data_IF_480084074295
#
_entry.id   IF_480084074295
#
_cell.length_a   1.000
_cell.length_b   1.000
_cell.length_c   1.000
_cell.angle_alpha   90.00
_cell.angle_beta   90.00
_cell.angle_gamma   90.00
#
_symmetry.space_group_name_H-M   'P 1'
#
loop_
_entity.id
_entity.type
_entity.pdbx_description
1 polymer ?
#
# COMPACT_ATOMS: atom_id res chain seq x y z
N UNK A 1 -21.75 21.98 -36.23
CA UNK A 1 -20.62 21.60 -37.04
C UNK A 1 -19.46 22.72 -36.04
N UNK A 2 -18.28 21.76 -35.01
CA UNK A 2 -18.62 20.46 -34.69
C UNK A 2 -17.24 20.46 -33.78
N UNK A 3 -17.34 20.69 -31.87
CA UNK A 3 -16.12 20.66 -31.51
C UNK A 3 -16.47 19.34 -30.14
N UNK A 4 -17.62 18.01 -30.80
CA UNK A 4 -18.07 17.55 -29.80
C UNK A 4 -17.20 15.52 -29.96
N UNK A 5 -15.64 16.12 -30.54
CA UNK A 5 -15.41 14.74 -30.83
C UNK A 5 -13.55 14.72 -30.12
N UNK A 6 -13.56 15.34 -29.14
CA UNK A 6 -11.68 14.84 -28.29
C UNK A 6 -11.96 14.83 -26.80
N UNK A 7 -13.06 14.69 -26.48
CA UNK A 7 -13.01 14.43 -24.60
C UNK A 7 -13.36 12.93 -24.49
N UNK A 8 -13.49 11.92 -25.53
CA UNK A 8 -14.27 10.42 -25.24
C UNK A 8 -13.13 9.41 -25.75
N UNK A 9 -11.78 9.61 -25.30
CA UNK A 9 -11.18 8.61 -25.38
C UNK A 9 -9.82 8.57 -24.24
N UNK A 10 -10.08 8.86 -23.09
CA UNK A 10 -9.38 7.92 -21.74
C UNK A 10 -10.11 8.32 -20.52
N UNK A 11 -11.28 8.36 -20.16
CA UNK A 11 -12.18 8.17 -18.98
C UNK A 11 -12.49 6.53 -19.62
N UNK A 12 -11.44 5.64 -18.89
CA UNK A 12 -12.36 4.58 -18.36
C UNK A 12 -12.92 5.16 -16.93
N UNK A 13 -14.16 4.44 -17.32
CA UNK A 13 -15.63 4.52 -16.06
C UNK A 13 -15.27 4.09 -15.06
N UNK A 14 -14.35 5.22 -14.25
CA UNK A 14 -13.93 4.25 -12.51
C UNK A 14 -14.86 5.55 -12.00
N UNK A 15 -16.62 5.11 -12.21
CA UNK A 15 -17.22 5.56 -10.96
C UNK A 15 -17.15 4.86 -9.84
N UNK A 16 -16.58 5.77 -8.61
CA UNK A 16 -17.23 5.17 -7.33
C UNK A 16 -16.75 4.12 -6.77
N UNK A 17 -15.24 3.41 -7.51
CA UNK A 17 -15.07 2.03 -6.64
C UNK A 17 -14.30 2.37 -5.73
N UNK A 18 -14.25 2.04 -4.32
CA UNK A 18 -13.41 2.06 -3.30
C UNK A 18 -12.67 1.15 -3.34
N UNK A 19 -11.05 1.36 -3.16
CA UNK A 19 -10.20 0.70 -3.37
C UNK A 19 -9.81 0.11 -1.94
N UNK A 20 -9.46 -1.33 -1.71
CA UNK A 20 -8.90 -1.61 -0.83
C UNK A 20 -7.30 -2.28 -1.05
N UNK A 21 -6.27 -1.16 -0.21
CA UNK A 21 -4.80 -1.36 -0.29
C UNK A 21 -4.13 -2.01 0.81
N UNK A 22 -3.50 -2.73 1.18
CA UNK A 22 -2.43 -3.52 1.99
C UNK A 22 -1.36 -2.57 2.28
N UNK A 23 -0.83 -2.07 3.02
CA UNK A 23 0.73 -1.24 2.92
C UNK A 23 1.64 -2.38 3.72
N UNK A 24 2.78 -2.82 3.54
CA UNK A 24 3.18 -3.67 4.03
C UNK A 24 5.02 -3.71 3.74
N UNK A 25 5.69 -4.32 4.21
CA UNK A 25 7.56 -3.86 4.25
C UNK A 25 8.14 -4.14 5.83
N UNK A 26 9.33 -4.41 5.63
CA UNK A 26 10.08 -4.61 6.98
C UNK A 26 9.81 -3.22 8.14
N UNK A 27 10.14 -3.83 9.75
CA UNK A 27 10.50 -2.44 10.68
C UNK A 27 10.71 -1.59 10.30
N UNK A 28 10.51 0.02 10.75
CA UNK A 28 11.16 1.27 10.25
C UNK A 28 11.37 1.79 8.89
N UNK A 29 10.25 0.75 7.86
CA UNK A 29 10.42 1.62 6.73
C UNK A 29 9.66 2.77 6.21
N UNK A 30 8.65 3.31 7.31
CA UNK A 30 8.15 4.48 6.53
C UNK A 30 6.55 4.30 6.48
N UNK A 31 6.09 3.20 6.67
CA UNK A 31 4.65 2.52 5.83
C UNK A 31 3.96 3.68 6.79
N UNK A 32 3.95 3.95 7.86
CA UNK A 32 2.77 4.72 8.23
C UNK A 32 3.17 6.42 8.06
N UNK A 33 4.28 6.74 8.24
CA UNK A 33 4.75 8.01 7.57
C UNK A 33 4.06 8.46 6.16
N UNK A 34 4.46 7.25 5.47
CA UNK A 34 3.55 7.40 3.92
C UNK A 34 1.99 7.57 4.10
N UNK A 35 1.35 6.72 4.72
CA UNK A 35 0.00 7.17 4.71
C UNK A 35 -0.23 8.63 5.35
N UNK A 36 0.00 8.80 6.91
CA UNK A 36 -0.20 9.80 7.37
C UNK A 36 0.13 11.19 6.64
N UNK A 37 1.67 11.21 5.41
CA UNK A 37 1.54 12.08 4.61
C UNK A 37 0.38 12.71 3.40
N UNK A 38 0.26 11.28 2.96
CA UNK A 38 -1.08 11.46 1.94
C UNK A 38 -1.96 11.99 2.31
N UNK A 39 -2.75 11.61 3.91
CA UNK A 39 -3.89 11.39 4.30
C UNK A 39 -3.88 12.80 5.05
N UNK A 40 -2.79 13.41 5.54
CA UNK A 40 -3.22 14.95 6.47
C UNK A 40 -2.04 16.12 5.34
N UNK A 41 -1.08 15.68 4.88
CA UNK A 41 0.18 16.02 4.26
C UNK A 41 1.17 16.77 5.38
N UNK A 42 1.18 16.03 6.24
CA UNK A 42 2.27 16.34 7.84
C UNK A 42 2.95 15.46 7.80
N UNK A 43 4.51 15.54 8.24
CA UNK A 43 5.22 14.77 9.20
C UNK A 43 4.72 14.70 10.65
N UNK A 44 4.82 13.83 11.25
CA UNK A 44 4.64 14.12 12.87
C UNK A 44 5.67 12.63 13.29
N UNK A 45 5.89 12.55 14.85
CA UNK A 45 6.37 11.63 15.17
C UNK A 45 5.27 10.56 15.65
N UNK A 46 5.68 9.13 15.56
CA UNK A 46 5.13 8.23 14.87
C UNK A 46 5.25 7.48 16.09
N UNK A 47 5.06 6.41 16.66
CA UNK A 47 4.80 5.62 17.88
C UNK A 47 4.76 4.34 16.41
N UNK A 48 5.45 3.07 16.61
CA UNK A 48 5.45 2.00 16.15
C UNK A 48 4.10 1.63 16.33
N UNK A 49 3.45 1.46 15.12
CA UNK A 49 2.33 0.21 14.99
C UNK A 49 2.49 -1.39 15.54
N UNK A 50 1.93 -1.57 16.40
CA UNK A 50 1.34 -2.84 16.86
C UNK A 50 -0.12 -3.64 16.28
N UNK A 51 0.72 -4.49 15.61
CA UNK A 51 -0.54 -5.41 14.85
C UNK A 51 -0.96 -4.29 13.59
N UNK A 52 -2.09 -4.09 13.35
CA UNK A 52 -2.81 -3.24 12.35
C UNK A 52 -3.18 -2.17 12.53
N UNK A 53 -3.03 -1.59 11.54
CA UNK A 53 -3.82 -0.09 11.11
C UNK A 53 -4.59 0.44 10.64
N UNK A 54 -5.56 1.14 10.29
CA UNK A 54 -6.85 1.35 9.40
C UNK A 54 -6.64 2.71 9.01
N UNK A 55 -7.10 3.27 7.71
CA UNK A 55 -7.02 4.56 7.51
C UNK A 55 -7.87 5.05 6.11
N UNK A 56 -8.84 5.48 6.07
CA UNK A 56 -9.65 5.94 5.16
C UNK A 56 -8.95 6.94 4.23
N UNK A 57 -8.73 7.26 3.01
CA UNK A 57 -7.64 8.29 2.59
C UNK A 57 -8.66 8.19 1.00
N UNK A 58 -8.57 9.71 0.27
CA UNK A 58 -9.38 9.85 -0.85
C UNK A 58 -8.15 10.69 -1.52
N UNK A 59 -7.97 10.36 -2.94
CA UNK A 59 -6.51 10.31 -3.89
C UNK A 59 -7.29 10.66 -5.51
N UNK A 60 -7.61 11.89 -5.65
CA UNK A 60 -8.38 12.37 -7.07
C UNK A 60 -9.67 11.52 -7.46
N UNK A 61 -10.48 12.00 -6.44
CA UNK A 61 -11.82 11.68 -5.87
C UNK A 61 -12.20 9.94 -5.64
N UNK A 62 -10.67 9.17 -5.82
CA UNK A 62 -10.93 7.89 -5.70
C UNK A 62 -10.60 7.46 -3.93
N UNK A 63 -12.15 6.90 -3.29
CA UNK A 63 -11.90 6.51 -1.82
C UNK A 63 -10.74 5.39 -1.72
N UNK A 64 -9.75 5.26 -0.97
CA UNK A 64 -8.49 4.10 -0.39
C UNK A 64 -9.03 3.63 1.02
N UNK A 65 -9.64 2.19 1.22
CA UNK A 65 -9.38 1.66 2.38
C UNK A 65 -8.20 1.51 2.99
N UNK A 66 -6.98 1.77 3.41
CA UNK A 66 -5.48 1.11 3.75
C UNK A 66 -5.58 0.64 5.17
N UNK A 67 -4.97 -0.59 4.87
CA UNK A 67 -4.79 -1.24 6.41
C UNK A 67 -2.79 -1.47 5.71
N UNK A 68 -2.59 -0.74 7.26
CA UNK A 68 -0.74 -0.90 7.59
C UNK A 68 -0.73 -1.76 8.44
N UNK A 69 0.39 -2.58 8.08
CA UNK A 69 0.68 -3.67 8.92
C UNK A 69 1.99 -3.42 9.69
N UNK A 70 2.19 -3.87 11.17
CA UNK A 70 3.12 -3.42 11.74
C UNK A 70 4.57 -4.46 11.88
N UNK A 71 5.33 -3.82 11.11
CA UNK A 71 6.76 -5.06 10.92
C UNK A 71 7.34 -5.81 11.58
N UNK A 72 7.48 -5.58 13.45
CA UNK A 72 7.82 -6.64 14.31
C UNK A 72 7.23 -7.83 14.24
N UNK A 73 8.00 -8.67 13.99
CA UNK A 73 7.88 -10.06 13.55
C UNK A 73 6.99 -10.51 14.89
N UNK A 74 6.38 -10.76 15.90
CA UNK A 74 5.39 -11.14 16.34
C UNK A 74 3.85 -10.95 16.26
N UNK A 75 3.35 -10.25 14.91
CA UNK A 75 2.30 -9.89 14.89
C UNK A 75 2.07 -10.37 12.95
N UNK A 76 2.93 -11.73 12.55
CA UNK A 76 3.10 -11.81 11.13
C UNK A 76 2.23 -12.53 10.86
N UNK A 77 1.65 -13.85 11.67
CA UNK A 77 0.54 -14.71 11.43
C UNK A 77 -0.58 -14.43 10.51
N UNK A 78 -1.15 -13.21 10.34
CA UNK A 78 -2.51 -12.31 10.27
C UNK A 78 -2.53 -11.57 9.08
N UNK A 79 -1.85 -11.65 8.42
CA UNK A 79 -1.07 -10.95 7.22
C UNK A 79 -2.11 -11.52 5.86
N UNK A 80 -2.08 -12.40 5.62
CA UNK A 80 -2.33 -13.14 4.75
C UNK A 80 -3.73 -13.46 4.64
N UNK A 81 -4.63 -13.09 5.48
CA UNK A 81 -5.83 -12.87 5.92
C UNK A 81 -6.28 -11.94 5.04
N UNK A 82 -5.71 -10.71 4.67
CA UNK A 82 -6.44 -9.46 4.21
C UNK A 82 -5.97 -9.86 2.58
N UNK A 83 -5.06 -10.61 2.26
CA UNK A 83 -4.98 -10.95 0.57
C UNK A 83 -6.10 -10.76 -0.17
N UNK A 84 -6.99 -11.72 0.30
CA UNK A 84 -8.08 -11.76 -1.21
C UNK A 84 -8.96 -10.76 -1.07
N UNK A 85 -8.79 -10.18 0.15
CA UNK A 85 -9.76 -8.93 -0.06
C UNK A 85 -9.13 -7.66 -0.63
N UNK A 86 -7.97 -7.52 -0.71
CA UNK A 86 -7.17 -6.27 -1.47
C UNK A 86 -7.33 -6.19 -2.56
N UNK A 87 -7.46 -4.63 -3.13
CA UNK A 87 -7.28 -4.45 -4.83
C UNK A 87 -5.97 -4.20 -5.28
N UNK A 88 -5.30 -3.88 -4.35
CA UNK A 88 -3.69 -3.24 -4.74
C UNK A 88 -2.75 -3.65 -3.08
N UNK A 89 -1.60 -3.96 -3.60
CA UNK A 89 -0.16 -3.77 -2.83
C UNK A 89 0.28 -2.88 -2.43
N UNK A 90 1.03 -2.01 -1.38
CA UNK A 90 2.52 -1.27 -1.47
C UNK A 90 3.14 -1.87 -0.30
N UNK A 91 4.61 -2.32 -1.47
CA UNK A 91 5.65 -2.99 -0.35
C UNK A 91 6.36 -1.39 -0.22
N UNK A 92 6.90 -1.09 1.23
CA UNK A 92 7.95 -0.30 1.20
C UNK A 92 9.33 -1.12 1.71
N UNK A 93 10.50 -0.61 1.20
CA UNK A 93 11.46 -1.01 1.58
C UNK A 93 11.79 0.25 2.02
N UNK A 94 13.30 0.20 3.09
CA UNK A 94 14.20 1.44 3.44
C UNK A 94 15.46 1.23 2.66
N UNK A 95 15.82 1.76 1.66
CA UNK A 95 16.53 2.18 0.62
C UNK A 95 18.19 1.95 1.78
N UNK A 96 18.23 2.91 2.23
CA UNK A 96 19.10 3.20 3.79
C UNK A 96 19.70 2.17 4.18
N UNK A 97 18.79 1.30 4.50
CA UNK A 97 18.74 -0.07 5.66
C UNK A 97 19.13 -1.29 4.93
N UNK A 98 20.88 -1.56 4.27
CA UNK A 98 21.38 -2.21 3.98
C UNK A 98 21.09 -4.07 4.57
N UNK A 99 20.93 -3.70 5.93
CA UNK A 99 21.08 -4.89 6.81
C UNK A 99 19.59 -5.54 6.44
N UNK A 100 18.18 -4.76 6.54
CA UNK A 100 16.93 -5.43 6.80
C UNK A 100 16.26 -5.47 4.57
N UNK A 101 17.59 -5.29 3.93
CA UNK A 101 17.25 -5.80 2.60
C UNK A 101 16.53 -7.34 1.75
N UNK A 102 17.55 -8.20 2.76
CA UNK A 102 17.45 -9.56 2.56
C UNK A 102 16.19 -9.56 3.29
N UNK A 103 15.68 -9.39 4.22
CA UNK A 103 14.01 -9.27 4.87
C UNK A 103 13.63 -9.07 3.87
N UNK A 104 13.27 -7.72 3.46
CA UNK A 104 12.32 -7.25 2.18
C UNK A 104 12.30 -7.95 1.34
N UNK A 105 13.20 -8.97 1.05
CA UNK A 105 13.11 -9.35 -0.28
C UNK A 105 12.34 -11.00 -0.04
N UNK A 106 12.76 -11.55 0.59
CA UNK A 106 12.28 -13.10 1.63
C UNK A 106 10.99 -12.40 1.64
N UNK A 107 10.53 -11.44 2.10
CA UNK A 107 8.95 -10.73 2.51
C UNK A 107 8.42 -10.92 1.17
N UNK A 108 8.87 -9.75 0.16
CA UNK A 108 8.03 -9.67 -1.28
C UNK A 108 8.35 -10.73 -2.24
N UNK A 109 8.98 -12.06 -1.88
CA UNK A 109 8.65 -12.94 -2.72
C UNK A 109 8.10 -14.21 -2.08
N UNK A 110 7.51 -13.92 -0.82
CA UNK A 110 6.48 -14.61 0.00
C UNK A 110 5.12 -13.68 -0.67
N UNK A 111 4.97 -12.47 -0.70
CA UNK A 111 3.60 -11.94 -0.93
C UNK A 111 3.83 -12.12 -2.61
N UNK A 112 4.74 -12.10 -3.24
CA UNK A 112 4.34 -12.35 -4.84
C UNK A 112 4.29 -14.05 -5.18
N UNK A 113 4.87 -15.04 -4.59
CA UNK A 113 4.25 -16.20 -4.79
C UNK A 113 3.05 -16.44 -4.21
N UNK A 114 2.10 -15.95 -3.53
CA UNK A 114 1.24 -16.53 -3.03
C UNK A 114 -0.17 -16.56 -4.18
N UNK A 115 -0.92 -17.33 -4.56
CA UNK A 115 -1.93 -17.09 -5.40
C UNK A 115 -3.00 -16.17 -5.08
N UNK A 116 -3.24 -15.22 -4.17
CA UNK A 116 -4.56 -14.43 -4.18
C UNK A 116 -4.05 -13.48 -3.96
N UNK A 117 -2.71 -13.23 -4.53
CA UNK A 117 -2.26 -12.18 -5.22
C UNK A 117 -2.05 -12.00 -6.44
N UNK A 118 -1.87 -12.91 -7.84
CA UNK A 118 -1.43 -13.20 -8.92
C UNK A 118 -2.01 -11.59 -9.78
N UNK A 119 -3.18 -11.26 -9.75
CA UNK A 119 -4.11 -10.23 -10.41
C UNK A 119 -3.84 -9.45 -10.03
N UNK A 120 -3.28 -8.72 -8.77
CA UNK A 120 -3.08 -8.18 -8.01
C UNK A 120 -1.90 -6.45 -8.18
N UNK A 121 -2.13 -5.47 -8.66
CA UNK A 121 -1.07 -4.50 -8.51
C UNK A 121 -0.34 -4.59 -7.72
N UNK A 122 1.51 -4.31 -7.73
CA UNK A 122 2.19 -4.20 -6.30
C UNK A 122 2.72 -2.73 -6.66
N UNK A 123 3.04 -2.30 -5.85
CA UNK A 123 3.88 -0.94 -6.10
C UNK A 123 4.46 -0.79 -4.83
N UNK A 124 5.81 -0.76 -5.05
CA UNK A 124 7.14 -0.88 -4.20
C UNK A 124 7.66 0.90 -4.10
N UNK A 125 7.94 1.05 -2.98
CA UNK A 125 8.23 2.50 -2.35
C UNK A 125 9.51 2.03 -1.82
N UNK A 126 10.87 2.04 -3.08
CA UNK A 126 12.18 2.21 -2.20
C UNK A 126 12.03 4.01 -1.57
N UNK A 127 12.05 3.78 -0.11
CA UNK A 127 11.85 5.16 0.67
C UNK A 127 13.23 5.22 1.51
N UNK A 128 13.58 6.17 1.55
CA UNK A 128 14.45 6.92 2.24
C UNK A 128 16.05 6.72 1.33
#
# INVERSE_FOLDING_TARGET
MSSSAINQATAGNVKNKVLSVLITGPYGAGKKTIVRMTKYGEIADLLPTIGVDFEKITIDETPLLIWSIGGRSGHRATVTQYYRRMSAFIFVVDSNDHLSIGEARERLHQIVGDDRIEDKPILIFANK
#
